data_IF_788796470051
#
_entry.id   IF_788796470051
#
_cell.length_a   1.000
_cell.length_b   1.000
_cell.length_c   1.000
_cell.angle_alpha   90.00
_cell.angle_beta   90.00
_cell.angle_gamma   90.00
#
_symmetry.space_group_name_H-M   'P 1'
#
loop_
_entity.id
_entity.type
_entity.pdbx_description
1 polymer ?
#
# COMPACT_ATOMS: atom_id res chain seq x y z
N UNK A 1 9.86 15.69 22.05
CA UNK A 1 9.07 14.73 21.27
C UNK A 1 9.12 14.34 20.20
N UNK A 2 8.68 12.64 20.54
CA UNK A 2 8.79 12.05 18.99
C UNK A 2 8.09 12.83 17.76
N UNK A 3 7.04 13.22 17.90
CA UNK A 3 6.48 14.36 16.76
C UNK A 3 6.85 15.41 16.69
N UNK A 4 7.48 16.36 17.37
CA UNK A 4 7.78 17.48 17.36
C UNK A 4 9.05 17.58 16.38
N UNK A 5 10.05 16.00 16.52
CA UNK A 5 11.10 16.11 15.97
C UNK A 5 10.68 15.73 14.37
N UNK A 6 9.68 15.04 14.32
CA UNK A 6 9.56 14.65 12.74
C UNK A 6 8.70 15.86 12.25
N UNK A 7 8.22 16.48 12.56
CA UNK A 7 7.17 17.74 12.14
C UNK A 7 8.55 18.52 11.68
N UNK A 8 9.64 18.79 12.39
CA UNK A 8 10.62 19.77 11.98
C UNK A 8 11.33 19.24 11.16
N UNK A 9 11.60 18.32 10.75
CA UNK A 9 12.06 17.34 9.31
C UNK A 9 11.29 16.99 8.56
N UNK A 10 9.51 17.39 8.21
CA UNK A 10 8.53 16.84 6.97
C UNK A 10 9.87 17.90 5.67
N UNK A 11 9.43 17.29 4.79
CA UNK A 11 9.48 17.12 3.18
C UNK A 11 8.51 18.39 2.68
N UNK A 12 8.14 19.02 1.46
CA UNK A 12 7.47 19.67 1.26
C UNK A 12 6.74 19.00 0.12
N UNK A 13 5.37 19.29 -0.40
CA UNK A 13 4.43 18.79 -0.92
C UNK A 13 4.86 18.00 -2.25
N UNK A 14 5.99 18.90 -3.14
CA UNK A 14 6.75 18.04 -3.97
C UNK A 14 7.81 18.19 -3.48
N UNK A 15 8.58 17.18 -3.66
CA UNK A 15 10.12 17.13 -3.43
C UNK A 15 11.00 16.45 -3.82
N UNK A 16 12.44 16.69 -3.91
CA UNK A 16 13.69 15.55 -4.82
C UNK A 16 14.42 15.76 -3.24
N UNK A 17 15.10 14.49 -3.35
CA UNK A 17 15.94 14.49 -2.32
C UNK A 17 17.33 14.42 -2.95
N UNK A 18 18.09 14.20 -2.14
CA UNK A 18 19.60 14.36 -1.91
C UNK A 18 20.59 13.19 -2.98
N UNK A 19 20.00 12.54 -2.62
CA UNK A 19 20.03 10.85 -4.13
C UNK A 19 18.95 11.06 -5.59
N UNK A 20 18.39 12.08 -5.60
CA UNK A 20 17.24 12.31 -6.93
C UNK A 20 16.25 11.92 -6.97
N UNK A 21 16.10 11.14 -6.10
CA UNK A 21 14.04 10.86 -5.51
C UNK A 21 13.25 11.67 -5.22
N UNK A 22 12.40 11.13 -6.70
CA UNK A 22 11.06 12.33 -6.95
C UNK A 22 9.93 11.92 -5.76
N UNK A 23 9.69 12.72 -5.04
CA UNK A 23 7.69 12.30 -4.31
C UNK A 23 6.96 13.92 -5.05
N UNK A 24 5.67 13.03 -5.72
CA UNK A 24 4.68 14.07 -6.14
C UNK A 24 3.51 14.43 -5.56
N UNK A 25 3.52 13.42 -4.31
CA UNK A 25 2.13 13.51 -3.48
C UNK A 25 2.97 13.03 -1.99
N UNK A 26 2.94 14.26 -1.24
CA UNK A 26 3.30 13.55 0.37
C UNK A 26 2.03 14.07 1.73
N UNK A 27 1.94 12.91 2.03
CA UNK A 27 0.40 13.06 2.91
C UNK A 27 1.27 12.81 4.25
N UNK A 28 2.35 12.82 4.82
CA UNK A 28 2.84 12.09 6.04
C UNK A 28 2.36 13.36 7.37
N UNK A 29 2.15 15.02 6.77
CA UNK A 29 2.18 15.68 7.65
C UNK A 29 0.60 15.49 8.02
N UNK A 30 -0.35 14.47 7.76
CA UNK A 30 -1.94 14.73 7.67
C UNK A 30 -1.98 13.18 8.75
N UNK A 31 -1.41 12.07 8.06
CA UNK A 31 -0.92 11.06 8.69
C UNK A 31 -0.86 11.26 10.44
N UNK A 32 0.87 12.03 10.37
CA UNK A 32 0.96 12.96 11.94
C UNK A 32 0.13 13.40 13.21
N UNK A 33 -1.04 14.30 11.89
CA UNK A 33 -1.61 14.96 13.01
C UNK A 33 -2.90 14.10 13.19
N UNK A 34 -3.22 13.58 12.43
CA UNK A 34 -4.73 12.28 12.77
C UNK A 34 -3.77 11.63 14.06
N UNK A 35 -2.70 10.90 13.97
CA UNK A 35 -2.19 9.68 14.54
C UNK A 35 -1.95 10.39 16.02
N UNK A 36 -1.58 11.73 16.06
CA UNK A 36 -1.23 12.39 17.40
C UNK A 36 -2.92 12.53 17.99
N UNK A 37 -3.92 13.06 17.50
CA UNK A 37 -5.24 13.45 18.12
C UNK A 37 -6.03 12.25 17.91
N UNK A 38 -6.04 11.26 17.81
CA UNK A 38 -6.81 10.03 17.66
C UNK A 38 -6.01 9.07 18.64
N UNK A 39 -5.11 8.87 18.69
CA UNK A 39 -4.24 8.35 20.22
C UNK A 39 -3.82 9.02 21.37
N UNK A 40 -4.51 10.60 21.96
CA UNK A 40 -4.47 10.97 22.49
C UNK A 40 -3.12 10.73 22.86
N UNK A 41 -1.98 11.21 21.92
CA UNK A 41 -0.43 10.99 22.34
C UNK A 41 -0.12 12.30 23.37
N UNK A 42 -0.73 13.25 23.24
CA UNK A 42 0.26 14.10 24.38
C UNK A 42 -0.40 14.19 25.59
N UNK A 43 -1.70 13.44 25.58
CA UNK A 43 -2.00 13.16 26.76
C UNK A 43 -1.44 11.89 27.86
N UNK A 44 -0.97 10.80 26.56
CA UNK A 44 -0.19 10.01 27.13
C UNK A 44 0.88 9.93 27.63
N UNK A 45 1.65 9.81 26.53
CA UNK A 45 3.69 9.98 26.35
C UNK A 45 4.00 10.03 27.62
N UNK A 46 4.68 9.30 27.90
CA UNK A 46 5.40 9.75 29.53
C UNK A 46 4.70 9.72 30.65
N UNK A 47 3.35 9.48 30.81
CA UNK A 47 2.07 9.91 31.42
C UNK A 47 1.55 8.69 31.85
N UNK A 48 1.43 7.56 30.95
CA UNK A 48 1.05 6.49 31.23
C UNK A 48 1.54 5.72 32.75
N UNK A 49 1.00 4.69 33.86
CA UNK A 49 1.43 4.07 34.69
C UNK A 49 2.18 2.98 33.52
N UNK A 50 3.86 2.87 34.72
CA UNK A 50 4.67 2.06 35.04
C UNK A 50 3.84 0.58 33.83
N UNK A 51 4.32 -0.08 33.46
CA UNK A 51 4.25 -1.17 32.27
C UNK A 51 3.31 -0.90 31.46
N UNK A 52 2.87 0.57 31.25
CA UNK A 52 2.44 1.07 29.97
C UNK A 52 2.64 1.50 29.53
N UNK A 53 2.68 2.16 28.19
CA UNK A 53 3.65 3.06 27.12
C UNK A 53 3.00 3.34 25.58
N UNK A 54 3.35 4.34 25.31
CA UNK A 54 2.80 4.88 23.60
C UNK A 54 4.09 4.73 22.96
N UNK A 55 3.93 4.47 22.01
CA UNK A 55 4.85 4.80 20.95
C UNK A 55 4.34 4.92 19.46
N UNK A 56 5.62 5.94 18.29
CA UNK A 56 5.30 6.17 17.37
C UNK A 56 6.46 5.55 16.44
N UNK A 57 5.79 5.47 15.29
CA UNK A 57 7.02 5.01 14.04
C UNK A 57 6.57 5.37 13.19
N UNK A 58 7.00 6.62 12.09
CA UNK A 58 6.56 6.54 10.61
C UNK A 58 7.53 5.73 8.84
N UNK A 59 7.02 5.81 8.55
CA UNK A 59 7.07 4.99 6.70
C UNK A 59 7.00 6.07 6.12
N UNK A 60 7.71 5.31 4.52
CA UNK A 60 7.60 5.13 3.64
C UNK A 60 7.64 4.36 2.76
N UNK A 61 6.87 3.94 1.57
CA UNK A 61 7.23 2.98 0.49
C UNK A 61 6.82 3.38 -0.59
N UNK A 62 7.41 2.20 -1.67
CA UNK A 62 7.57 2.35 -2.98
C UNK A 62 6.03 2.17 -3.61
N UNK A 63 5.34 3.34 -4.67
CA UNK A 63 4.41 2.24 -5.07
C UNK A 63 4.86 1.98 -6.60
N UNK A 64 5.71 0.81 -6.60
CA UNK A 64 6.30 -0.10 -7.47
C UNK A 64 7.72 0.68 -7.49
N UNK A 65 8.61 -0.45 -7.74
CA UNK A 65 10.08 -0.02 -8.08
C UNK A 65 10.07 0.26 -10.07
N UNK A 66 10.78 1.73 -9.86
CA UNK A 66 10.81 2.34 -11.20
C UNK A 66 11.41 1.71 -12.41
N UNK A 67 12.55 0.23 -11.39
CA UNK A 67 13.25 -0.38 -12.47
C UNK A 67 12.90 -1.61 -12.71
N UNK A 68 12.21 -2.29 -13.72
CA UNK A 68 11.75 -3.86 -12.86
C UNK A 68 13.37 -4.72 -13.13
N UNK A 69 12.57 -5.84 -12.51
CA UNK A 69 13.60 -6.85 -12.03
C UNK A 69 14.55 -7.20 -13.52
N UNK A 70 13.79 -7.23 -14.43
CA UNK A 70 14.14 -8.27 -15.51
C UNK A 70 13.80 -6.99 -16.67
N UNK A 71 15.24 -6.34 -17.38
CA UNK A 71 14.88 -5.32 -18.22
C UNK A 71 15.01 -5.80 -19.61
N UNK A 72 14.07 -5.89 -20.10
CA UNK A 72 14.04 -6.23 -21.40
C UNK A 72 13.27 -5.43 -22.18
N UNK A 73 13.35 -4.29 -22.52
CA UNK A 73 12.59 -2.87 -23.51
C UNK A 73 11.00 -3.43 -23.00
N UNK A 74 10.12 -4.13 -22.39
CA UNK A 74 8.72 -4.62 -22.15
C UNK A 74 8.48 -3.54 -21.33
N UNK A 75 6.79 -3.11 -21.89
CA UNK A 75 6.23 -2.39 -21.11
C UNK A 75 6.28 -2.93 -19.46
N UNK A 76 6.19 -1.95 -18.33
CA UNK A 76 6.08 -2.42 -16.61
C UNK A 76 4.34 -3.31 -16.42
N UNK A 77 3.69 -2.94 -17.47
CA UNK A 77 2.46 -3.91 -17.53
C UNK A 77 1.66 -3.85 -18.60
N UNK A 78 0.96 -4.72 -18.76
CA UNK A 78 0.19 -4.93 -20.20
C UNK A 78 -1.41 -5.66 -19.58
N UNK A 79 -2.47 -4.88 -20.26
CA UNK A 79 -3.50 -5.01 -20.13
C UNK A 79 -4.56 -5.70 -21.36
N UNK A 80 -5.18 -6.60 -21.79
CA UNK A 80 -5.72 -6.97 -22.81
C UNK A 80 -7.42 -6.79 -22.58
N UNK A 81 -7.97 -6.07 -23.14
CA UNK A 81 -9.95 -6.01 -22.99
C UNK A 81 -10.54 -6.77 -24.22
N UNK A 82 -11.54 -7.55 -24.04
CA UNK A 82 -11.81 -8.09 -25.39
C UNK A 82 -13.48 -7.69 -24.86
N UNK A 83 -14.36 -7.15 -26.23
CA UNK A 83 -15.97 -7.00 -25.63
C UNK A 83 -16.29 -7.80 -26.61
N UNK A 84 -17.08 -9.03 -26.02
CA UNK A 84 -18.28 -10.06 -26.68
C UNK A 84 -19.35 -9.27 -27.21
N UNK A 85 -20.20 -10.16 -28.29
CA UNK A 85 -20.88 -9.55 -28.69
C UNK A 85 -22.56 -9.13 -27.80
N UNK A 86 -22.46 -9.86 -27.06
CA UNK A 86 -23.68 -9.75 -26.28
C UNK A 86 -23.40 -8.49 -24.85
N UNK A 87 -22.46 -7.78 -25.17
CA UNK A 87 -21.43 -6.48 -24.47
C UNK A 87 -20.78 -7.17 -23.07
N UNK A 88 -20.49 -7.94 -23.22
CA UNK A 88 -19.93 -8.77 -21.99
C UNK A 88 -18.51 -8.27 -21.97
N UNK A 89 -17.69 -7.74 -21.19
CA UNK A 89 -16.39 -7.47 -21.39
C UNK A 89 -15.28 -8.30 -20.54
N UNK A 90 -14.36 -8.92 -21.06
CA UNK A 90 -13.36 -9.55 -20.23
C UNK A 90 -11.91 -8.92 -20.68
N UNK A 91 -11.46 -8.72 -19.33
CA UNK A 91 -10.32 -8.15 -18.86
C UNK A 91 -9.26 -9.59 -18.69
N UNK A 92 -8.02 -9.08 -19.28
CA UNK A 92 -6.79 -10.50 -19.47
C UNK A 92 -5.69 -9.67 -19.01
N UNK A 93 -5.45 -10.44 -17.33
CA UNK A 93 -3.73 -9.83 -17.03
C UNK A 93 -3.37 -11.24 -16.43
N UNK A 94 -1.58 -10.95 -16.41
CA UNK A 94 -0.68 -11.46 -16.09
C UNK A 94 -0.95 -10.72 -14.14
N UNK A 95 -0.93 -9.89 -14.40
CA UNK A 95 -0.98 -10.08 -12.66
C UNK A 95 -1.80 -10.76 -11.73
N UNK A 96 -0.93 -11.20 -10.54
CA UNK A 96 -1.52 -12.40 -9.78
C UNK A 96 -2.20 -11.87 -8.58
N UNK A 97 -3.82 -12.14 -8.28
CA UNK A 97 -4.25 -11.76 -6.74
C UNK A 97 -3.78 -12.75 -5.96
N UNK A 98 -3.08 -12.12 -4.54
CA UNK A 98 -2.96 -13.38 -4.26
C UNK A 98 -3.40 -12.16 -2.86
N UNK A 99 -4.59 -12.11 -2.45
CA UNK A 99 -5.36 -12.00 -1.34
C UNK A 99 -5.86 -9.54 -1.22
N UNK A 100 -4.94 -9.66 -2.13
CA UNK A 100 -4.54 -7.79 -1.88
C UNK A 100 -6.14 -7.27 -3.11
N UNK A 101 -6.90 -8.19 -3.72
CA UNK A 101 -7.80 -7.59 -4.60
C UNK A 101 -7.75 -7.02 -5.64
N UNK A 102 -6.72 -7.16 -6.22
CA UNK A 102 -6.49 -6.61 -7.84
C UNK A 102 -7.00 -6.89 -8.55
N UNK A 103 -7.87 -7.94 -8.60
CA UNK A 103 -8.70 -8.39 -9.39
C UNK A 103 -9.92 -7.27 -9.32
N UNK A 104 -10.34 -7.04 -8.11
CA UNK A 104 -11.70 -6.17 -7.76
C UNK A 104 -11.15 -4.54 -8.87
N UNK A 105 -10.10 -4.17 -8.07
CA UNK A 105 -9.73 -3.07 -8.50
C UNK A 105 -8.95 -2.83 -9.91
N UNK A 106 -8.72 -3.18 -10.82
CA UNK A 106 -8.72 -3.43 -12.02
C UNK A 106 -10.06 -3.41 -12.80
N UNK A 107 -10.81 -4.53 -12.29
CA UNK A 107 -12.33 -4.26 -13.06
C UNK A 107 -13.21 -2.73 -12.81
N UNK A 108 -12.87 -2.61 -11.55
CA UNK A 108 -13.50 -0.63 -11.17
C UNK A 108 -13.15 0.29 -11.84
N UNK A 109 -11.67 -0.12 -11.92
CA UNK A 109 -11.09 0.82 -12.77
C UNK A 109 -11.35 0.81 -14.84
N UNK A 110 -11.72 -0.45 -15.04
CA UNK A 110 -12.38 -0.26 -16.15
C UNK A 110 -13.59 -0.19 -16.40
N UNK A 111 -14.90 -0.29 -15.22
CA UNK A 111 -16.02 -0.06 -15.14
C UNK A 111 -16.13 1.59 -15.35
N UNK A 112 -15.38 1.88 -14.26
CA UNK A 112 -15.48 3.60 -14.25
C UNK A 112 -15.44 4.22 -15.49
N UNK A 113 -13.98 4.33 -16.05
CA UNK A 113 -13.82 4.57 -17.52
C UNK A 113 -14.79 4.07 -18.43
N UNK A 114 -15.43 3.62 -18.73
CA UNK A 114 -16.11 2.91 -19.88
C UNK A 114 -17.96 3.32 -19.04
N UNK A 115 -18.41 3.91 -18.09
CA UNK A 115 -19.37 3.97 -17.49
C UNK A 115 -20.55 3.01 -18.00
N UNK A 116 -20.07 1.69 -17.32
CA UNK A 116 -20.44 0.22 -17.79
C UNK A 116 -21.06 -0.48 -15.91
N UNK A 117 -21.79 -1.32 -15.70
CA UNK A 117 -22.20 -1.55 -14.61
C UNK A 117 -20.75 -2.41 -14.43
N UNK A 118 -20.76 -2.81 -13.14
CA UNK A 118 -19.49 -3.97 -12.90
C UNK A 118 -19.69 -4.98 -13.41
N UNK A 119 -21.21 -5.57 -12.98
CA UNK A 119 -21.17 -7.26 -13.23
C UNK A 119 -21.30 -7.63 -14.67
N UNK A 120 -20.81 -6.46 -15.90
CA UNK A 120 -20.34 -6.64 -17.54
C UNK A 120 -19.10 -7.03 -17.15
N UNK A 121 -18.32 -6.93 -16.62
CA UNK A 121 -16.98 -7.40 -16.58
C UNK A 121 -16.52 -8.80 -15.52
N UNK A 122 -15.63 -9.23 -16.25
CA UNK A 122 -15.03 -10.54 -16.11
C UNK A 122 -13.58 -10.28 -16.06
N UNK A 123 -13.03 -11.29 -15.19
CA UNK A 123 -11.67 -10.78 -15.33
C UNK A 123 -10.81 -12.60 -15.55
N UNK A 124 -9.70 -12.45 -16.13
CA UNK A 124 -8.91 -13.87 -16.38
C UNK A 124 -7.76 -13.35 -15.87
N UNK A 125 -6.94 -14.00 -15.12
CA UNK A 125 -5.67 -13.97 -14.47
C UNK A 125 -4.68 -14.95 -14.48
N UNK A 126 -3.68 -14.67 -14.53
CA UNK A 126 -2.72 -15.75 -13.88
C UNK A 126 -2.61 -16.93 -14.96
N UNK A 127 -3.14 -17.08 -16.19
CA UNK A 127 -3.02 -18.24 -16.96
C UNK A 127 -1.80 -18.03 -18.03
N UNK A 128 -1.10 -18.53 -17.72
CA UNK A 128 -0.07 -18.08 -18.84
C UNK A 128 0.02 -18.34 -20.08
N UNK A 129 -1.07 -19.37 -20.89
CA UNK A 129 -0.85 -19.50 -22.42
C UNK A 129 -2.08 -18.12 -23.01
N UNK A 130 -2.95 -17.52 -21.88
CA UNK A 130 -3.63 -16.45 -22.54
C UNK A 130 -3.70 -15.17 -22.22
N UNK A 131 -2.59 -15.10 -21.04
CA UNK A 131 -2.89 -13.62 -20.56
C UNK A 131 -1.59 -12.99 -21.00
N UNK A 132 -1.19 -11.91 -20.66
CA UNK A 132 -0.41 -10.93 -21.02
C UNK A 132 0.97 -11.13 -19.79
N UNK A 133 2.01 -11.15 -20.06
CA UNK A 133 3.39 -11.39 -18.99
C UNK A 133 3.09 -9.70 -18.13
N UNK A 134 3.29 -10.90 -16.91
CA UNK A 134 3.33 -9.83 -15.70
C UNK A 134 4.47 -9.77 -14.70
N UNK A 135 5.35 -9.26 -14.40
CA UNK A 135 6.70 -9.03 -13.73
C UNK A 135 6.56 -9.88 -12.38
N UNK A 136 5.24 -9.39 -11.55
CA UNK A 136 5.17 -10.18 -10.34
C UNK A 136 4.60 -8.90 -9.63
N UNK A 137 4.10 -9.36 -8.58
CA UNK A 137 3.32 -8.62 -7.80
C UNK A 137 3.80 -7.79 -6.64
N UNK A 138 5.10 -7.58 -6.91
CA UNK A 138 6.02 -6.97 -5.55
C UNK A 138 6.30 -5.47 -5.73
N UNK A 139 7.19 -5.21 -4.59
CA UNK A 139 7.28 -3.71 -4.48
C UNK A 139 5.85 -3.11 -4.17
N UNK A 140 4.91 -3.61 -4.20
CA UNK A 140 3.10 -3.14 -4.44
C UNK A 140 2.89 -2.56 -5.81
N UNK A 141 3.02 -2.81 -6.59
CA UNK A 141 3.24 -2.22 -8.00
C UNK A 141 1.98 -2.30 -8.66
N UNK A 142 1.26 -3.09 -8.24
CA UNK A 142 -0.59 -3.36 -9.22
C UNK A 142 -1.03 -2.11 -9.41
N UNK A 143 -1.68 -1.58 -8.35
CA UNK A 143 -2.55 -0.99 -8.52
C UNK A 143 -1.84 0.31 -9.18
N UNK A 144 -0.72 0.84 -9.40
CA UNK A 144 -0.11 1.91 -10.00
C UNK A 144 0.30 1.43 -11.53
N UNK A 145 0.55 0.02 -11.37
CA UNK A 145 1.20 -0.21 -13.02
C UNK A 145 0.14 -1.01 -13.93
N UNK A 146 -0.02 -1.55 -13.16
CA UNK A 146 -1.57 -2.55 -13.58
C UNK A 146 -2.47 -1.96 -14.26
N UNK A 147 -2.73 -1.00 -12.90
CA UNK A 147 -4.29 0.08 -12.82
C UNK A 147 -3.68 0.90 -14.34
N UNK A 148 -2.71 1.69 -14.25
CA UNK A 148 -2.49 2.03 -15.28
C UNK A 148 -2.54 1.55 -17.30
N UNK A 149 -2.34 0.73 -16.90
CA UNK A 149 -2.10 0.20 -18.11
C UNK A 149 -4.25 -0.44 -18.61
N UNK A 150 -4.51 -0.67 -17.26
CA UNK A 150 -6.41 -0.74 -17.04
C UNK A 150 -6.84 0.30 -17.27
N UNK A 151 -6.53 1.68 -17.32
CA UNK A 151 -6.68 3.01 -17.56
C UNK A 151 -6.64 3.19 -19.39
N UNK A 152 -5.43 2.70 -19.66
CA UNK A 152 -5.49 3.19 -21.15
C UNK A 152 -5.89 2.17 -22.16
N UNK A 153 -6.13 1.11 -21.49
CA UNK A 153 -7.20 -0.06 -22.05
C UNK A 153 -8.27 0.64 -22.47
N UNK A 154 -9.02 0.74 -21.47
CA UNK A 154 -10.58 1.34 -21.20
C UNK A 154 -10.35 2.38 -21.92
N UNK A 155 -9.63 3.76 -21.85
CA UNK A 155 -9.67 4.59 -22.54
C UNK A 155 -9.60 4.15 -24.54
N UNK A 156 -8.72 3.67 -24.95
CA UNK A 156 -8.49 3.20 -26.13
C UNK A 156 -9.91 2.40 -26.38
N UNK A 157 -11.16 1.03 -25.56
CA UNK A 157 -11.98 0.60 -25.97
C UNK A 157 -13.40 1.88 -25.67
N UNK A 158 -12.84 3.12 -24.89
CA UNK A 158 -14.23 4.17 -24.93
C UNK A 158 -14.10 4.37 -26.42
N UNK A 159 -12.87 4.98 -26.88
CA UNK A 159 -12.72 5.54 -28.64
C UNK A 159 -13.12 5.05 -29.21
N UNK A 160 -13.36 3.62 -29.14
CA UNK A 160 -13.49 2.38 -30.25
C UNK A 160 -15.27 2.85 -30.17
N UNK A 161 -15.68 2.80 -29.09
CA UNK A 161 -17.16 2.44 -28.87
C UNK A 161 -17.85 3.89 -28.94
N UNK A 162 -16.82 5.09 -28.46
CA UNK A 162 -17.58 6.29 -29.13
C UNK A 162 -17.47 6.60 -31.03
N UNK A 163 -16.62 6.18 -31.42
CA UNK A 163 -16.30 6.05 -33.00
C UNK A 163 -17.97 5.18 -33.66
N UNK A 164 -18.03 3.58 -32.97
CA UNK A 164 -19.32 3.46 -32.98
C UNK A 164 -21.00 3.85 -32.84
N UNK A 165 -20.66 4.75 -31.59
CA UNK A 165 -21.77 5.29 -31.45
C UNK A 165 -22.14 6.17 -32.54
N UNK A 166 -21.08 7.35 -33.24
CA UNK A 166 -21.03 7.69 -33.53
C UNK A 166 -21.86 7.90 -35.61
N UNK A 167 -20.83 6.32 -35.97
CA UNK A 167 -21.43 5.83 -36.82
C UNK A 167 -23.25 5.61 -36.93
N UNK A 168 -23.84 4.51 -35.86
CA UNK A 168 -25.32 4.52 -35.82
C UNK A 168 -26.16 5.91 -35.30
N UNK A 169 -25.58 6.63 -35.20
CA UNK A 169 -26.29 7.52 -34.40
C UNK A 169 -25.83 8.83 -36.10
N UNK A 170 -25.12 8.50 -37.05
CA UNK A 170 -25.03 9.22 -38.23
C UNK A 170 -24.23 10.60 -37.76
N UNK A 171 -23.42 11.57 -36.76
CA UNK A 171 -22.86 12.27 -36.38
C UNK A 171 -21.80 12.44 -35.89
N UNK A 172 -20.83 13.21 -35.85
CA UNK A 172 -19.33 13.09 -35.79
C UNK A 172 -19.09 12.78 -34.01
N UNK A 173 -17.78 12.01 -33.75
CA UNK A 173 -17.43 11.04 -32.58
C UNK A 173 -17.33 12.65 -31.48
N UNK A 174 -17.17 13.49 -31.50
CA UNK A 174 -17.24 14.89 -30.58
C UNK A 174 -18.69 14.98 -30.24
N UNK A 175 -19.41 14.77 -30.90
CA UNK A 175 -21.09 15.02 -30.52
C UNK A 175 -21.69 14.16 -29.78
N UNK A 176 -20.94 13.10 -29.46
CA UNK A 176 -21.46 11.67 -28.57
C UNK A 176 -21.45 11.94 -27.50
N UNK A 177 -22.02 12.09 -26.42
CA UNK A 177 -22.34 12.06 -24.97
C UNK A 177 -22.54 10.66 -24.36
N UNK A 178 -21.26 10.23 -23.60
CA UNK A 178 -21.84 8.56 -23.18
C UNK A 178 -22.10 9.11 -21.02
N UNK A 179 -23.26 8.68 -21.34
CA UNK A 179 -23.52 8.61 -20.21
C UNK A 179 -24.27 7.01 -19.41
N UNK A 180 -23.09 6.87 -18.45
CA UNK A 180 -23.22 5.50 -18.54
C UNK A 180 -23.30 4.65 -19.54
N UNK A 181 -24.46 4.14 -19.15
CA UNK A 181 -24.61 2.59 -20.43
C UNK A 181 -24.88 3.26 -21.58
N UNK A 182 -25.55 4.44 -21.56
CA UNK A 182 -26.16 5.09 -22.66
C UNK A 182 -25.42 6.10 -23.57
N UNK A 183 -25.62 5.92 -24.70
CA UNK A 183 -24.93 6.85 -25.76
C UNK A 183 -25.60 7.86 -26.56
N UNK A 184 -25.03 9.47 -26.87
CA UNK A 184 -26.32 9.96 -27.16
C UNK A 184 -25.97 11.19 -28.02
N UNK A 185 -26.55 11.90 -28.84
CA UNK A 185 -25.91 13.38 -29.01
C UNK A 185 -25.98 14.51 -28.17
N UNK A 186 -25.15 14.91 -28.06
CA UNK A 186 -24.83 15.76 -26.86
C UNK A 186 -26.01 17.21 -26.97
N UNK A 187 -26.94 16.92 -25.99
CA UNK A 187 -28.12 17.80 -25.73
C UNK A 187 -29.21 17.14 -26.62
N UNK A 188 -29.19 15.78 -27.27
CA UNK A 188 -30.23 15.07 -28.09
C UNK A 188 -30.87 13.87 -26.98
N UNK A 189 -31.63 14.03 -25.70
CA UNK A 189 -31.72 12.51 -24.94
C UNK A 189 -32.60 11.64 -25.85
N UNK A 190 -33.22 12.10 -26.87
CA UNK A 190 -34.15 11.46 -27.75
C UNK A 190 -33.67 10.18 -28.80
N UNK A 191 -31.81 11.01 -28.66
CA UNK A 191 -31.28 9.88 -29.81
C UNK A 191 -30.47 9.13 -29.34
N UNK A 192 -30.78 8.80 -27.48
CA UNK A 192 -29.94 7.94 -26.70
C UNK A 192 -30.21 6.17 -27.16
N UNK A 193 -28.87 5.64 -27.46
CA UNK A 193 -28.95 4.08 -27.68
C UNK A 193 -28.01 3.37 -26.54
N UNK A 194 -28.25 2.89 -26.65
CA UNK A 194 -27.68 1.37 -25.50
C UNK A 194 -26.30 1.18 -25.36
N UNK A 195 -25.37 0.71 -24.59
CA UNK A 195 -24.37 -0.04 -25.00
C UNK A 195 -24.19 -1.49 -26.08
N UNK A 196 -25.14 -2.21 -25.44
CA UNK A 196 -24.95 -3.35 -26.94
C UNK A 196 -25.63 -3.18 -27.36
N UNK A 197 -26.20 -2.31 -28.25
CA UNK A 197 -26.50 -1.56 -29.67
C UNK A 197 -25.28 -1.16 -30.22
N UNK A 198 -24.20 -0.21 -29.39
CA UNK A 198 -23.29 0.46 -29.42
C UNK A 198 -21.56 -0.81 -30.01
N UNK A 199 -22.06 -2.22 -28.87
CA UNK A 199 -21.48 -3.23 -29.40
C UNK A 199 -21.79 -3.61 -30.35
N UNK A 200 -23.04 -3.76 -31.45
CA UNK A 200 -23.37 -4.32 -31.65
C UNK A 200 -22.49 -4.21 -33.09
N UNK A 201 -22.95 -2.23 -33.36
CA UNK A 201 -21.71 -1.60 -34.43
C UNK A 201 -20.54 -1.79 -34.31
N UNK A 202 -19.87 -1.88 -33.12
CA UNK A 202 -18.70 -2.08 -32.78
C UNK A 202 -17.64 -3.48 -33.43
N UNK A 203 -18.50 -4.20 -33.19
CA UNK A 203 -18.06 -5.45 -33.96
C UNK A 203 -18.36 -5.70 -35.72
N UNK A 204 -19.27 -4.75 -35.89
CA UNK A 204 -19.76 -5.18 -37.62
C UNK A 204 -18.50 -4.63 -38.94
N UNK A 205 -18.04 -6.03 -38.88
CA UNK A 205 -16.48 -5.60 -40.12
C UNK A 205 -15.25 -6.28 -39.18
N UNK A 206 -15.30 -6.49 -37.81
CA UNK A 206 -14.29 -6.72 -36.99
C UNK A 206 -14.93 -8.28 -36.39
N UNK A 207 -15.75 -8.91 -35.93
CA UNK A 207 -16.30 -9.57 -35.08
C UNK A 207 -16.16 -9.69 -33.43
N UNK A 208 -14.97 -9.02 -33.53
CA UNK A 208 -14.97 -8.95 -32.10
C UNK A 208 -13.46 -7.16 -31.82
N UNK A 209 -14.20 -6.80 -30.46
CA UNK A 209 -13.44 -5.62 -30.36
C UNK A 209 -12.53 -6.75 -29.17
N UNK A 210 -11.25 -5.94 -29.33
CA UNK A 210 -10.03 -6.36 -28.43
C UNK A 210 -9.05 -4.99 -28.65
N UNK A 211 -8.48 -4.61 -27.36
CA UNK A 211 -7.70 -3.79 -27.13
C UNK A 211 -6.37 -4.03 -26.31
N UNK A 212 -5.56 -3.41 -26.46
CA UNK A 212 -4.49 -3.62 -25.94
C UNK A 212 -4.03 -2.28 -24.75
N UNK A 213 -4.00 -2.35 -23.48
CA UNK A 213 -3.09 -1.35 -22.69
C UNK A 213 -1.68 -1.58 -22.28
N UNK A 214 -0.99 -0.58 -22.29
CA UNK A 214 0.50 -0.39 -21.67
C UNK A 214 0.66 0.46 -20.89
N UNK A 215 1.94 0.35 -19.71
CA UNK A 215 2.06 0.99 -18.80
C UNK A 215 3.62 1.08 -19.16
N UNK A 216 4.38 2.19 -19.46
CA UNK A 216 5.65 2.31 -19.07
C UNK A 216 5.85 3.55 -18.14
N UNK A 217 6.30 2.77 -17.14
CA UNK A 217 7.43 4.29 -15.97
C UNK A 217 8.00 5.37 -16.82
N UNK A 218 7.52 6.45 -16.11
CA UNK A 218 8.54 7.72 -16.72
C UNK A 218 9.62 7.51 -16.54
N UNK A 219 10.34 7.77 -17.66
CA UNK A 219 11.94 8.02 -17.66
C UNK A 219 12.74 8.61 -16.51
N UNK A 220 12.14 9.51 -15.49
CA UNK A 220 12.22 10.74 -14.27
C UNK A 220 12.37 9.66 -13.09
N UNK A 221 11.26 8.49 -13.28
CA UNK A 221 11.34 7.53 -12.03
C UNK A 221 11.98 5.77 -12.43
N UNK A 222 12.56 5.83 -13.46
CA UNK A 222 13.26 4.69 -13.58
C UNK A 222 14.41 4.66 -12.52
N UNK A 223 15.49 5.99 -12.29
CA UNK A 223 16.52 5.77 -11.62
C UNK A 223 18.27 4.99 -11.77
N UNK A 224 18.06 4.96 -13.03
CA UNK A 224 19.39 4.75 -14.19
C UNK A 224 20.26 5.72 -13.56
N UNK A 225 21.34 5.36 -13.28
CA UNK A 225 22.42 5.77 -12.97
C UNK A 225 23.11 7.21 -11.78
N UNK A 226 21.35 7.59 -11.18
CA UNK A 226 21.49 9.01 -10.65
C UNK A 226 21.27 8.65 -8.82
N UNK A 227 20.77 7.26 -8.05
CA UNK A 227 20.69 7.33 -7.20
C UNK A 227 21.68 7.17 -6.24
N UNK A 228 22.52 7.57 -5.50
CA UNK A 228 23.62 6.92 -4.80
C UNK A 228 23.40 6.10 -3.94
N UNK A 229 23.35 4.94 -3.46
CA UNK A 229 23.45 3.77 -2.50
C UNK A 229 22.12 3.39 -2.81
N UNK A 230 21.09 3.54 -3.44
CA UNK A 230 19.45 3.34 -4.05
C UNK A 230 19.41 2.23 -4.96
N UNK A 231 19.85 1.51 -5.25
CA UNK A 231 19.30 0.23 -6.55
C UNK A 231 17.79 0.28 -6.88
N UNK A 232 17.04 0.21 -5.77
CA UNK A 232 15.81 -0.11 -5.77
C UNK A 232 14.87 1.74 -5.28
N UNK A 233 15.14 1.97 -5.04
CA UNK A 233 14.57 3.44 -4.36
C UNK A 233 13.19 4.57 -5.43
N UNK A 234 13.66 3.86 -6.85
CA UNK A 234 13.06 5.24 -7.42
C UNK A 234 11.59 4.18 -7.68
N UNK A 235 10.49 5.25 -7.45
CA UNK A 235 9.68 4.96 -7.94
C UNK A 235 8.65 6.21 -8.29
N UNK A 236 7.66 5.77 -9.16
CA UNK A 236 6.57 6.90 -9.44
C UNK A 236 6.10 7.35 -8.40
N UNK A 237 5.63 6.84 -7.55
CA UNK A 237 4.82 7.24 -6.60
C UNK A 237 5.63 6.70 -5.17
N UNK A 238 5.38 7.28 -3.88
CA UNK A 238 5.65 6.92 -2.73
C UNK A 238 4.31 6.89 -1.66
N UNK A 239 3.88 5.81 -0.94
CA UNK A 239 3.52 5.78 0.40
C UNK A 239 3.83 7.12 1.48
N UNK A 240 3.05 7.03 2.40
CA UNK A 240 3.44 7.48 4.09
C UNK A 240 2.38 6.70 4.91
N UNK A 241 3.60 6.31 6.23
CA UNK A 241 2.26 6.03 7.67
C UNK A 241 2.98 6.70 8.59
N UNK A 242 2.52 6.91 9.76
CA UNK A 242 2.10 7.43 10.97
C UNK A 242 1.10 6.37 11.58
N UNK A 243 2.03 5.47 12.32
CA UNK A 243 1.66 4.78 13.41
C UNK A 243 1.93 4.67 15.11
N UNK A 244 0.70 4.69 15.65
CA UNK A 244 0.61 4.91 17.25
C UNK A 244 0.33 3.55 17.32
N UNK A 245 1.01 2.85 18.58
CA UNK A 245 1.05 2.03 19.48
C UNK A 245 0.85 1.79 20.51
N UNK A 246 0.12 1.28 21.53
CA UNK A 246 -0.33 1.64 22.84
C UNK A 246 -0.16 0.05 23.45
N UNK A 247 1.14 -0.02 23.97
CA UNK A 247 1.29 -1.14 24.88
C UNK A 247 0.98 -1.72 26.61
N UNK A 248 1.02 -3.11 26.67
CA UNK A 248 1.21 -3.17 28.35
C UNK A 248 2.39 -4.37 28.02
N UNK A 249 3.31 -3.98 28.93
CA UNK A 249 4.32 -4.88 29.41
C UNK A 249 4.38 -5.79 31.04
N UNK A 250 4.28 -6.69 30.75
CA UNK A 250 4.32 -7.28 32.45
C UNK A 250 6.02 -7.63 32.69
N UNK A 251 6.46 -7.05 33.52
CA UNK A 251 7.66 -7.01 33.98
C UNK A 251 8.72 -7.90 34.70
N UNK A 252 7.71 -9.41 35.03
CA UNK A 252 7.77 -9.97 36.05
C UNK A 252 7.84 -11.41 34.61
N UNK A 253 7.11 -11.21 33.45
CA UNK A 253 7.28 -12.40 32.55
C UNK A 253 8.10 -12.23 31.43
N UNK A 254 8.14 -10.37 31.23
CA UNK A 254 8.87 -9.87 29.79
C UNK A 254 7.16 -10.16 28.32
N UNK A 255 5.83 -10.22 29.16
CA UNK A 255 5.67 -10.21 28.09
C UNK A 255 4.80 -9.12 27.80
N UNK A 256 4.90 -8.88 26.34
CA UNK A 256 4.84 -7.69 25.57
C UNK A 256 3.02 -7.49 25.22
N UNK A 257 2.07 -7.05 25.54
CA UNK A 257 0.58 -7.31 24.63
C UNK A 257 0.49 -5.83 24.12
N UNK A 258 0.74 -5.88 23.04
CA UNK A 258 -0.11 -4.60 21.83
C UNK A 258 -1.93 -4.23 22.47
N UNK A 259 -2.12 -3.42 22.91
CA UNK A 259 -3.01 -2.88 23.36
C UNK A 259 -4.09 -2.62 22.26
N UNK A 260 -3.44 -1.39 21.39
CA UNK A 260 -4.23 -0.90 20.48
C UNK A 260 -3.43 0.28 19.30
N UNK A 261 -3.75 -0.06 18.59
CA UNK A 261 -2.76 0.65 16.76
C UNK A 261 -3.54 1.76 16.12
N UNK A 262 -3.14 3.07 16.17
CA UNK A 262 -3.94 4.03 15.64
C UNK A 262 -2.95 3.69 14.16
N UNK A 263 -3.30 3.62 13.09
CA UNK A 263 -2.41 4.19 11.56
C UNK A 263 -3.00 4.83 11.00
N UNK A 264 -2.50 6.18 10.44
CA UNK A 264 -2.67 6.93 9.18
C UNK A 264 -2.04 6.32 8.20
N UNK A 265 -2.20 5.79 6.98
CA UNK A 265 -1.77 5.34 5.51
C UNK A 265 -2.17 6.40 4.47
N UNK A 266 -1.04 6.96 4.06
CA UNK A 266 -1.42 7.40 2.33
C UNK A 266 -1.39 6.85 1.12
N UNK A 267 -2.64 6.77 0.72
CA UNK A 267 -3.14 5.64 -0.07
C UNK A 267 -2.78 6.47 -1.54
N UNK A 268 -2.82 7.69 -1.73
CA UNK A 268 -3.77 8.52 -2.53
C UNK A 268 -5.30 8.19 -2.76
N UNK A 269 -5.58 8.23 -3.87
CA UNK A 269 -6.99 7.93 -3.84
C UNK A 269 -7.32 6.51 -3.85
N UNK A 270 -7.75 6.22 -2.78
CA UNK A 270 -8.68 4.79 -2.54
C UNK A 270 -10.13 4.39 -3.13
N UNK A 271 -8.79 3.90 -4.32
CA UNK A 271 -10.12 3.09 -5.48
C UNK A 271 -11.38 2.31 -5.02
N UNK A 272 -10.63 1.60 -3.80
CA UNK A 272 -12.09 0.80 -3.14
C UNK A 272 -11.54 1.21 -1.71
N UNK A 273 -11.91 1.87 -0.80
CA UNK A 273 -11.57 2.11 0.14
C UNK A 273 -11.98 0.94 1.31
N UNK A 274 -12.59 0.06 1.53
CA UNK A 274 -12.83 -1.15 2.30
C UNK A 274 -11.90 -2.31 1.92
N UNK A 275 -10.97 -2.05 0.74
CA UNK A 275 -10.45 -3.29 0.11
C UNK A 275 -8.94 -2.60 0.37
N UNK A 276 -9.23 -0.84 0.76
CA UNK A 276 -7.67 -0.41 1.23
C UNK A 276 -7.19 -0.46 2.53
N UNK A 277 -8.73 -0.11 3.24
CA UNK A 277 -8.66 -0.09 4.87
C UNK A 277 -8.18 -1.82 5.26
N UNK A 278 -8.73 -2.95 4.83
CA UNK A 278 -8.91 -4.27 4.71
C UNK A 278 -6.71 -4.50 4.57
N UNK A 279 -6.65 -3.75 3.90
CA UNK A 279 -4.98 -4.29 3.18
C UNK A 279 -3.89 -3.62 4.25
N UNK A 280 -4.49 -2.37 4.59
CA UNK A 280 -4.06 -1.56 5.82
C UNK A 280 -3.92 -2.67 7.42
N UNK A 281 -4.99 -2.97 7.90
CA UNK A 281 -5.25 -3.81 9.02
C UNK A 281 -4.39 -4.75 8.86
N UNK A 282 -4.22 -5.66 7.51
CA UNK A 282 -3.17 -6.74 7.65
C UNK A 282 -1.72 -6.48 7.89
N UNK A 283 -1.61 -5.28 7.25
CA UNK A 283 -0.28 -4.75 6.77
C UNK A 283 0.43 -4.50 8.50
N UNK A 284 -0.56 -3.55 9.02
CA UNK A 284 -0.25 -3.55 10.60
C UNK A 284 0.14 -4.79 11.34
N UNK A 285 -1.12 -5.70 11.48
CA UNK A 285 -1.14 -7.44 11.86
C UNK A 285 0.35 -7.92 11.93
N UNK A 286 0.36 -7.53 10.75
CA UNK A 286 1.73 -8.28 9.91
C UNK A 286 3.25 -7.51 10.64
N UNK A 287 3.17 -6.09 11.06
CA UNK A 287 4.48 -5.19 11.50
C UNK A 287 4.69 -5.97 13.07
N UNK A 288 3.47 -5.50 13.24
CA UNK A 288 3.08 -6.14 14.89
C UNK A 288 3.82 -7.24 15.08
N UNK A 289 3.51 -8.63 14.60
CA UNK A 289 3.68 -9.96 15.00
C UNK A 289 5.13 -9.90 15.08
N UNK A 290 5.71 -9.12 13.52
CA UNK A 290 7.77 -9.23 13.56
C UNK A 290 7.91 -8.37 14.59
N UNK A 291 7.06 -7.36 15.60
CA UNK A 291 7.71 -6.36 16.71
C UNK A 291 7.60 -7.63 17.79
N UNK A 292 6.90 -8.17 17.61
CA UNK A 292 6.94 -9.28 19.14
C UNK A 292 6.70 -10.92 19.48
N UNK A 293 6.91 -11.45 17.97
CA UNK A 293 6.72 -12.81 18.09
C UNK A 293 7.90 -13.55 16.80
N UNK A 294 7.61 -12.76 15.41
CA UNK A 294 7.94 -13.80 14.48
C UNK A 294 9.71 -13.29 14.05
N UNK A 295 10.04 -14.52 14.21
CA UNK A 295 11.81 -14.64 13.82
C UNK A 295 11.70 -15.77 12.99
N UNK A 296 12.78 -15.83 11.69
CA UNK A 296 12.51 -17.09 10.94
C UNK A 296 14.74 -17.01 11.55
N UNK A 297 15.22 -18.17 12.21
CA UNK A 297 16.34 -18.81 12.47
C UNK A 297 17.36 -19.76 11.99
N UNK A 298 18.20 -19.16 11.60
CA UNK A 298 19.44 -20.25 11.35
C UNK A 298 20.23 -20.86 12.12
N UNK A 299 20.83 -22.02 11.96
CA UNK A 299 21.92 -22.47 12.20
C UNK A 299 22.70 -23.76 11.42
N UNK A 300 24.20 -22.53 11.25
CA UNK A 300 25.09 -23.46 10.23
C UNK A 300 24.19 -23.28 8.89
N UNK A 301 23.71 -22.54 8.79
CA UNK A 301 22.69 -22.25 7.57
C UNK A 301 21.66 -22.97 7.10
N UNK A 302 20.96 -23.71 7.57
CA UNK A 302 19.58 -24.49 8.18
C UNK A 302 18.64 -23.87 8.36
N UNK A 303 17.96 -23.52 8.13
CA UNK A 303 16.09 -22.91 8.88
C UNK A 303 16.05 -23.54 9.43
N UNK A 304 15.88 -23.20 10.94
CA UNK A 304 15.60 -24.62 12.10
C UNK A 304 14.25 -24.15 12.99
N UNK A 305 13.49 -23.34 11.89
CA UNK A 305 11.73 -22.95 12.88
C UNK A 305 11.16 -22.94 11.49
N UNK A 306 10.97 -24.21 10.25
CA UNK A 306 10.57 -24.20 8.95
C UNK A 306 9.29 -24.55 9.17
N UNK A 307 8.78 -24.65 10.20
CA UNK A 307 7.02 -25.25 10.52
C UNK A 307 6.06 -24.25 11.36
N UNK A 308 4.64 -24.36 11.27
CA UNK A 308 4.01 -23.67 11.89
C UNK A 308 4.20 -24.28 13.55
N UNK A 309 4.78 -25.39 14.21
CA UNK A 309 4.69 -25.79 15.47
C UNK A 309 6.15 -24.58 15.91
N UNK A 310 6.65 -24.68 15.07
CA UNK A 310 8.47 -23.71 16.17
C UNK A 310 8.44 -22.21 15.48
N UNK A 311 7.37 -22.03 14.11
CA UNK A 311 7.85 -20.57 13.74
C UNK A 311 5.97 -20.05 13.87
N UNK A 312 6.58 -18.98 15.26
CA UNK A 312 5.21 -18.38 15.68
C UNK A 312 4.96 -17.64 15.00
N UNK A 313 3.40 -17.18 15.32
CA UNK A 313 3.22 -15.99 14.51
C UNK A 313 1.59 -15.98 15.22
N UNK A 314 1.05 -14.28 15.67
CA UNK A 314 0.33 -14.63 16.37
C UNK A 314 -1.22 -14.87 15.66
N UNK A 315 -1.77 -15.49 16.94
CA UNK A 315 -3.24 -15.56 16.62
C UNK A 315 -4.42 -14.46 16.53
N UNK A 316 -5.69 -14.64 16.19
CA UNK A 316 -6.60 -13.71 15.71
C UNK A 316 -6.83 -13.36 16.91
N UNK A 317 -6.45 -14.22 18.45
CA UNK A 317 -7.15 -13.39 20.03
C UNK A 317 -5.99 -12.66 20.29
N UNK A 318 -4.95 -12.48 19.53
CA UNK A 318 -3.59 -11.77 19.98
C UNK A 318 -3.37 -10.40 19.10
N UNK A 319 -4.73 -10.40 18.27
CA UNK A 319 -4.96 -9.26 17.56
C UNK A 319 -5.48 -7.81 18.16
N UNK A 320 -4.93 -6.68 18.33
CA UNK A 320 -5.40 -5.40 19.01
C UNK A 320 -6.33 -4.54 18.37
N UNK A 321 -6.78 -4.18 19.21
CA UNK A 321 -7.77 -3.14 18.13
C UNK A 321 -6.87 -2.19 17.41
N UNK A 322 -7.30 -1.94 16.00
CA UNK A 322 -6.70 -1.43 14.88
C UNK A 322 -7.73 -0.84 14.30
N UNK A 323 -7.30 0.83 14.73
CA UNK A 323 -8.03 2.00 14.46
C UNK A 323 -7.17 2.61 13.02
N UNK A 324 -7.59 2.31 11.50
CA UNK A 324 -7.16 3.07 10.14
C UNK A 324 -7.72 4.34 10.22
N UNK A 325 -7.31 5.44 9.47
CA UNK A 325 -7.30 6.42 8.44
C UNK A 325 -6.32 6.65 7.50
N UNK A 326 -7.00 6.84 6.22
CA UNK A 326 -6.78 6.56 5.19
C UNK A 326 -6.52 8.21 4.54
N UNK A 327 -5.50 8.52 3.93
CA UNK A 327 -5.22 9.86 3.73
C UNK A 327 -4.76 10.01 2.09
N UNK A 328 -5.79 10.76 1.71
CA UNK A 328 -6.00 10.73 0.29
C UNK A 328 -4.99 11.55 -0.73
N UNK A 329 -4.14 12.54 -0.92
CA UNK A 329 -3.66 12.95 -1.80
C UNK A 329 -3.05 12.54 -3.02
N UNK A 330 -4.10 13.48 -3.78
CA UNK A 330 -4.09 12.37 -5.53
C UNK A 330 -2.32 12.76 -5.85
N UNK A 331 -2.06 11.67 -6.48
CA UNK A 331 -0.60 11.89 -6.89
C UNK A 331 -1.20 11.24 -8.54
N UNK A 332 -0.25 12.08 -9.68
CA UNK A 332 -0.61 12.53 -10.88
C UNK A 332 -0.13 11.15 -11.44
N UNK A 333 0.86 10.24 -11.22
CA UNK A 333 1.38 8.84 -11.68
C UNK A 333 0.28 7.76 -11.46
N UNK A 334 -0.38 7.50 -10.67
CA UNK A 334 -1.17 6.37 -10.02
C UNK A 334 -2.61 6.75 -10.88
N UNK A 335 -3.61 5.80 -11.39
CA UNK A 335 -4.68 5.60 -11.60
C UNK A 335 -5.82 6.51 -10.70
N UNK A 336 -6.41 7.27 -11.54
CA UNK A 336 -7.31 8.04 -10.50
C UNK A 336 -6.01 8.72 -9.33
N UNK A 337 -5.21 9.01 -9.15
CA UNK A 337 -4.42 9.23 -8.33
C UNK A 337 -4.36 8.16 -7.13
N UNK A 338 -4.29 6.86 -7.12
CA UNK A 338 -4.05 5.77 -6.89
C UNK A 338 -2.37 5.93 -6.08
N UNK A 339 -1.94 5.39 -5.27
CA UNK A 339 -0.81 4.91 -4.81
C UNK A 339 -0.81 3.19 -4.11
N UNK A 340 0.07 2.72 -3.74
CA UNK A 340 0.27 1.36 -2.70
C UNK A 340 -0.85 1.80 -1.48
N UNK A 341 -1.08 0.21 -0.91
CA UNK A 341 -1.87 0.03 0.54
C UNK A 341 -1.22 -0.73 0.98
N UNK A 342 -0.87 -0.98 2.41
CA UNK A 342 -0.24 -2.17 2.99
C UNK A 342 0.95 -1.69 3.70
N UNK A 343 2.11 -2.03 2.37
CA UNK A 343 3.57 -2.57 2.99
C UNK A 343 3.56 -1.02 3.35
N UNK A 344 3.26 0.38 3.17
CA UNK A 344 4.25 1.20 3.79
C UNK A 344 3.43 1.43 5.36
N UNK A 345 1.84 0.62 5.46
CA UNK A 345 1.55 0.83 6.55
C UNK A 345 2.37 -0.47 8.00
N UNK A 346 2.45 -1.39 7.31
CA UNK A 346 3.61 -2.19 7.75
C UNK A 346 4.87 -1.71 8.61
N UNK A 347 5.62 -1.17 7.39
CA UNK A 347 7.12 -0.58 8.06
C UNK A 347 6.87 0.32 9.23
N UNK A 348 5.85 0.81 9.33
CA UNK A 348 5.26 1.81 10.77
C UNK A 348 5.84 1.25 12.19
N UNK A 349 5.46 -0.11 12.66
CA UNK A 349 4.51 -0.72 13.30
C UNK A 349 5.50 -1.32 14.45
N UNK A 350 6.72 -1.60 13.56
CA UNK A 350 7.74 -2.34 14.51
C UNK A 350 8.65 -1.31 15.36
N UNK A 351 8.59 0.24 14.68
CA UNK A 351 8.80 1.21 15.41
C UNK A 351 8.20 1.38 16.76
N UNK A 352 6.41 1.87 16.08
CA UNK A 352 5.96 2.23 17.45
C UNK A 352 5.84 1.27 18.54
N UNK A 353 5.75 -0.19 18.26
CA UNK A 353 5.98 -1.00 19.34
C UNK A 353 7.11 -0.82 20.39
N UNK A 354 8.21 -0.85 19.46
CA UNK A 354 9.67 -0.58 20.21
C UNK A 354 9.41 0.68 21.31
N UNK A 355 9.12 1.66 20.09
CA UNK A 355 8.79 3.17 21.21
C UNK A 355 7.80 2.97 22.04
N UNK A 356 7.26 2.06 22.06
CA UNK A 356 6.07 2.02 23.24
C UNK A 356 6.61 0.97 24.59
N UNK A 357 7.28 0.20 23.97
CA UNK A 357 7.55 -0.59 25.17
C UNK A 357 8.99 0.06 26.02
N UNK A 358 10.00 0.59 25.46
CA UNK A 358 10.75 1.65 25.98
C UNK A 358 10.30 2.51 26.68
N UNK A 359 8.78 3.09 26.26
CA UNK A 359 7.63 4.16 27.50
C UNK A 359 7.31 3.47 28.56
N UNK A 360 7.01 1.79 28.38
CA UNK A 360 6.25 1.38 29.16
C UNK A 360 7.06 1.11 30.54
N UNK A 361 8.30 0.59 30.78
CA UNK A 361 9.54 0.15 30.89
C UNK A 361 10.66 0.31 31.43
N UNK A 362 11.12 1.74 30.68
CA UNK A 362 12.62 2.85 30.50
C UNK A 362 13.67 1.75 30.03
N UNK A 363 13.39 0.66 29.30
CA UNK A 363 14.33 -0.02 28.63
C UNK A 363 14.56 0.09 27.39
N UNK A 364 15.62 0.25 26.53
CA UNK A 364 15.76 0.60 25.14
C UNK A 364 15.92 -1.23 24.79
N UNK A 365 14.81 -1.84 23.57
CA UNK A 365 14.91 -3.21 23.19
C UNK A 365 15.37 -3.04 21.49
N UNK A 366 16.87 -3.43 21.22
CA UNK A 366 17.31 -2.74 20.16
C UNK A 366 17.15 -4.23 19.29
N UNK A 367 16.36 -5.40 19.04
CA UNK A 367 16.58 -6.30 18.47
C UNK A 367 14.91 -7.22 18.82
N UNK A 368 14.46 -7.13 17.52
CA UNK A 368 13.34 -7.78 17.18
C UNK A 368 13.73 -9.46 17.29
N UNK A 369 12.48 -9.97 16.91
CA UNK A 369 10.89 -9.67 18.15
C UNK A 369 11.48 -9.50 19.63
N UNK A 370 10.70 -8.71 20.25
CA UNK A 370 10.70 -8.16 21.46
C UNK A 370 9.81 -9.61 22.20
N UNK A 371 10.68 -10.49 22.68
CA UNK A 371 10.19 -11.94 23.20
C UNK A 371 10.49 -11.62 24.93
N UNK A 372 9.75 -12.60 25.21
CA UNK A 372 9.41 -12.06 27.21
C UNK A 372 10.88 -12.41 27.62
N UNK A 373 11.90 -13.60 27.16
CA UNK A 373 13.07 -13.78 27.24
C UNK A 373 13.91 -12.41 26.79
N UNK A 374 13.54 -11.72 25.82
CA UNK A 374 14.74 -10.39 25.56
C UNK A 374 14.29 -9.13 26.34
N UNK A 375 13.10 -8.91 26.96
CA UNK A 375 12.66 -8.14 27.11
C UNK A 375 13.06 -8.31 29.15
N UNK A 376 13.28 -9.81 29.37
CA UNK A 376 13.83 -9.74 31.14
C UNK A 376 15.24 -9.99 31.51
N UNK A 377 16.14 -10.35 30.24
CA UNK A 377 17.13 -9.85 29.79
C UNK A 377 17.81 -8.60 29.99
N UNK A 378 17.07 -7.77 29.09
CA UNK A 378 17.36 -6.17 29.50
C UNK A 378 16.94 -5.45 30.65
N UNK A 379 15.84 -5.91 31.17
CA UNK A 379 15.23 -5.57 32.29
C UNK A 379 16.65 -6.06 33.80
N UNK A 380 16.74 -7.28 33.53
CA UNK A 380 17.94 -7.62 34.88
C UNK A 380 19.00 -7.14 34.65
N UNK A 381 19.66 -6.53 33.29
CA UNK A 381 20.74 -6.06 33.01
C UNK A 381 20.83 -4.52 33.72
N UNK A 382 19.43 -3.99 33.55
CA UNK A 382 19.32 -2.36 33.61
C UNK A 382 19.25 -2.38 35.51
N UNK A 383 18.45 -3.26 35.99
CA UNK A 383 18.04 -3.79 37.60
C UNK A 383 19.86 -3.82 38.32
N UNK A 384 21.24 -4.45 37.43
CA UNK A 384 22.25 -4.69 37.88
C UNK A 384 23.21 -3.66 37.56
N UNK A 385 22.79 -2.30 37.18
CA UNK A 385 23.60 -1.69 36.43
C UNK A 385 22.96 -0.61 37.24
N UNK A 386 21.65 -0.38 37.76
CA UNK A 386 21.11 0.83 38.89
C UNK A 386 21.59 0.51 40.05
N UNK A 387 22.03 -0.89 40.81
CA UNK A 387 22.86 -1.08 41.73
C UNK A 387 23.98 -1.10 41.74
N UNK A 388 24.91 -0.91 41.20
CA UNK A 388 26.35 -0.68 40.56
C UNK A 388 26.42 0.91 41.17
N UNK A 389 25.63 1.54 40.37
CA UNK A 389 25.24 3.18 40.29
C UNK A 389 25.39 3.74 42.42
N UNK A 390 24.65 2.68 42.86
CA UNK A 390 24.02 3.30 43.63
C UNK A 390 25.01 2.80 45.14
N UNK A 391 26.38 1.99 44.93
CA UNK A 391 27.15 1.78 45.61
C UNK A 391 28.24 2.66 46.05
N UNK A 392 28.37 2.94 47.31
CA UNK A 392 29.04 4.75 47.33
C UNK A 392 30.50 4.25 47.14
N UNK A 393 31.16 4.89 46.28
CA UNK A 393 32.43 5.59 45.61
C UNK A 393 33.09 5.35 46.85
N UNK A 394 33.72 4.13 47.40
CA UNK A 394 34.60 4.05 48.30
C UNK A 394 35.92 5.21 48.17
N UNK A 395 35.95 6.51 49.02
CA UNK A 395 36.93 7.32 48.96
C UNK A 395 38.17 6.63 49.01
N UNK A 396 39.08 6.41 48.33
CA UNK A 396 40.22 6.63 48.57
C UNK A 396 41.16 7.34 49.81
N UNK A 397 41.62 6.78 51.18
CA UNK A 397 41.80 7.45 51.89
C UNK A 397 43.47 7.70 51.70
N UNK A 398 43.99 8.59 50.96
CA UNK A 398 45.22 8.53 50.69
C UNK A 398 46.10 8.60 51.94
#
# INVERSE_FOLDING_TARGET
DAISVRRANLLQDQFETINGLKGMSYGLPQCLDWAEEASGWKEKRRKLPRGKGIGLGCSHFVSGAGKPVHWTGEPHATIILKVDFDGGITIFTGASDIGQGSSTILTQTVAQVLGVDYARLRIIANDSAITPKDNGSYSSRVTVYVGNAALDAAQKLKAILIEAAAKKLECAAEQVQCLGEAYQIENRPETAISFGQVVEQAIVGTGTVTVKGIYFVPREFQGVGKHRGAAVGSSPGFSYAATVAEVSVDEDTGQVTVDKIWCAHDCGFAINPLSVEGQVHGGVWMGMAQAICEETRYWEGLHINSNFLDYRFPTMMESPDIEVKLIEPIDPNGPFGAKEASEGALSSVLGAVASAVRDAIGVEITAAPMTPDRILFKLLEQKKADKQQQKPRKRAVA
#
